data_IF_073289604679
#
_entry.id   IF_073289604679
#
_cell.length_a   1.000
_cell.length_b   1.000
_cell.length_c   1.000
_cell.angle_alpha   90.00
_cell.angle_beta   90.00
_cell.angle_gamma   90.00
#
_symmetry.space_group_name_H-M   'P 1'
#
loop_
_entity.id
_entity.type
_entity.pdbx_description
1 polymer ?
#
# COMPACT_ATOMS: atom_id res chain seq x y z
N UNK A 1 24.73 7.97 9.07
CA UNK A 1 24.69 8.32 8.77
C UNK A 1 23.53 7.80 8.13
N UNK A 2 23.64 8.11 8.45
CA UNK A 2 22.95 8.02 7.73
C UNK A 2 22.06 8.72 7.69
N UNK A 3 22.19 8.57 7.76
CA UNK A 3 20.85 8.87 6.85
C UNK A 3 20.48 8.93 6.55
N UNK A 4 20.13 9.05 6.57
CA UNK A 4 20.01 9.48 5.86
C UNK A 4 19.51 9.00 5.47
N UNK A 5 19.21 9.52 5.64
CA UNK A 5 18.97 10.00 4.68
C UNK A 5 17.85 9.07 4.48
N UNK A 6 18.08 9.71 4.89
CA UNK A 6 17.38 10.02 4.18
C UNK A 6 16.52 9.86 4.05
N UNK A 7 16.33 10.02 4.34
CA UNK A 7 15.47 10.39 3.82
C UNK A 7 15.05 10.55 3.26
N UNK A 8 15.00 11.19 3.46
CA UNK A 8 14.29 11.70 3.16
C UNK A 8 13.88 11.85 1.90
N UNK A 9 13.67 11.69 1.56
CA UNK A 9 13.33 11.69 0.99
C UNK A 9 12.47 11.85 0.22
N UNK A 10 12.76 10.54 0.79
CA UNK A 10 12.07 9.64 0.12
C UNK A 10 10.71 10.24 0.07
N UNK A 11 10.34 11.32 0.15
CA UNK A 11 9.39 11.15 -0.02
C UNK A 11 8.04 11.76 -1.23
N UNK A 12 8.71 10.92 -1.85
CA UNK A 12 8.30 11.54 -3.79
C UNK A 12 7.13 9.85 -3.51
N UNK A 13 5.93 10.08 -3.87
CA UNK A 13 5.02 8.99 -4.00
C UNK A 13 5.00 8.02 -4.51
N UNK A 14 6.21 7.52 -5.47
CA UNK A 14 6.90 6.21 -6.13
C UNK A 14 8.03 5.94 -5.25
N UNK A 15 8.10 5.86 -3.88
CA UNK A 15 8.95 5.50 -2.96
C UNK A 15 8.18 4.17 -2.44
N UNK A 16 8.81 3.16 -3.28
CA UNK A 16 8.49 1.94 -2.55
C UNK A 16 8.15 1.96 -1.08
N UNK A 17 9.23 2.07 -0.20
CA UNK A 17 9.04 2.15 1.44
C UNK A 17 7.69 2.95 1.60
N UNK A 18 7.49 4.30 1.22
CA UNK A 18 6.27 4.97 0.96
C UNK A 18 4.65 4.14 1.14
N UNK A 19 4.89 3.13 -0.23
CA UNK A 19 4.12 2.94 -0.74
C UNK A 19 3.89 1.71 0.25
N UNK A 20 4.62 1.09 0.81
CA UNK A 20 4.09 0.13 1.61
C UNK A 20 3.39 0.71 2.84
N UNK A 21 4.44 1.78 3.60
CA UNK A 21 3.44 2.63 4.56
C UNK A 21 1.70 2.20 4.40
N UNK A 22 1.64 2.85 3.20
CA UNK A 22 0.12 3.10 2.51
C UNK A 22 -0.80 2.27 2.86
N UNK A 23 -0.37 0.91 2.04
CA UNK A 23 -1.03 -0.51 2.15
C UNK A 23 -0.68 -0.75 3.64
N UNK A 24 -0.09 -1.03 3.89
CA UNK A 24 0.02 -1.11 5.56
C UNK A 24 -1.38 -0.37 6.21
N UNK A 25 -1.22 0.44 6.31
CA UNK A 25 -2.29 1.48 7.04
C UNK A 25 -4.25 1.10 5.74
N UNK A 26 -3.81 0.84 4.85
CA UNK A 26 -4.94 0.42 3.97
C UNK A 26 -5.79 -0.82 4.82
N UNK A 27 -4.27 -1.92 4.89
CA UNK A 27 -4.63 -3.19 5.49
C UNK A 27 -5.06 -3.12 7.44
N UNK A 28 -5.05 -1.98 7.67
CA UNK A 28 -5.07 -2.09 9.09
C UNK A 28 -6.76 -1.40 9.05
N UNK A 29 -7.20 -0.71 8.38
CA UNK A 29 -8.34 -0.14 7.78
C UNK A 29 -9.46 -0.33 7.36
N UNK A 30 -9.14 -1.47 6.59
CA UNK A 30 -9.61 -2.27 6.29
C UNK A 30 -9.63 -4.08 6.36
N UNK A 31 -9.14 -4.56 7.21
CA UNK A 31 -9.17 -5.23 8.29
C UNK A 31 -9.52 -7.13 7.75
N UNK A 32 -11.10 -6.72 7.17
CA UNK A 32 -12.14 -7.57 6.45
C UNK A 32 -11.44 -7.95 5.04
N UNK A 33 -11.23 -7.22 4.65
CA UNK A 33 -10.90 -7.03 3.19
C UNK A 33 -10.02 -7.49 3.10
N UNK A 34 -8.57 -7.09 3.68
CA UNK A 34 -7.14 -8.05 3.67
C UNK A 34 -7.45 -9.25 4.17
N UNK A 35 -7.86 -9.74 5.22
CA UNK A 35 -8.38 -11.79 5.24
C UNK A 35 -8.93 -11.57 3.97
N UNK A 36 -9.98 -11.52 3.53
CA UNK A 36 -10.53 -11.81 2.38
C UNK A 36 -9.35 -12.25 1.07
N UNK A 37 -8.73 -11.55 1.18
CA UNK A 37 -7.63 -11.46 -0.22
C UNK A 37 -6.91 -12.75 0.41
N UNK A 38 -6.60 -13.00 1.82
CA UNK A 38 -5.64 -14.13 1.97
C UNK A 38 -6.69 -15.09 1.63
N UNK A 39 -7.77 -15.16 1.75
CA UNK A 39 -8.41 -16.62 1.63
C UNK A 39 -8.89 -16.79 0.11
N UNK A 40 -8.15 -16.06 -0.99
CA UNK A 40 -8.17 -16.02 -2.37
C UNK A 40 -9.05 -15.48 -2.67
N UNK A 41 -9.64 -14.40 -2.50
CA UNK A 41 -11.04 -13.56 -3.09
C UNK A 41 -9.82 -12.22 -3.29
N UNK A 42 -9.88 -12.50 -4.50
CA UNK A 42 -8.43 -11.38 -4.96
C UNK A 42 -8.80 -9.62 -5.28
N UNK A 43 -10.73 -9.91 -5.63
CA UNK A 43 -11.63 -8.88 -5.83
C UNK A 43 -11.83 -7.77 -4.90
N UNK A 44 -11.86 -8.37 -4.03
CA UNK A 44 -11.21 -7.60 -2.53
C UNK A 44 -10.23 -6.94 -2.82
N UNK A 45 -9.07 -6.65 -3.35
CA UNK A 45 -7.70 -6.37 -3.30
C UNK A 45 -7.92 -4.60 -3.78
N UNK A 46 -9.13 -4.63 -4.96
CA UNK A 46 -8.97 -3.14 -5.73
C UNK A 46 -10.11 -2.25 -4.54
N UNK A 47 -10.71 -2.77 -3.05
CA UNK A 47 -10.84 -1.93 -2.05
C UNK A 47 -9.18 -1.17 -1.91
N UNK A 48 -9.05 -2.22 -1.47
CA UNK A 48 -7.16 -2.23 -0.54
C UNK A 48 -7.20 -0.70 -1.07
N UNK A 49 -6.45 -1.14 -2.58
CA UNK A 49 -6.05 0.18 -3.61
C UNK A 49 -6.99 1.00 -3.59
N UNK A 50 -7.81 1.28 -3.34
CA UNK A 50 -8.74 2.43 -3.49
C UNK A 50 -8.32 2.89 -1.86
N UNK A 51 -8.31 2.06 -1.05
CA UNK A 51 -8.13 3.42 0.42
C UNK A 51 -6.63 3.61 0.12
N UNK A 52 -5.59 3.07 -0.31
CA UNK A 52 -4.36 3.24 -0.52
C UNK A 52 -4.58 4.61 -1.03
N UNK A 53 -4.97 4.83 -2.69
CA UNK A 53 -5.16 5.81 -3.25
C UNK A 53 -5.70 6.64 -2.50
N UNK A 54 -7.00 6.70 -1.59
CA UNK A 54 -6.95 7.89 -0.35
C UNK A 54 -6.02 8.13 0.64
N UNK A 55 -5.23 6.90 1.18
CA UNK A 55 -4.17 8.01 2.19
C UNK A 55 -3.15 8.59 1.56
N UNK A 56 -2.98 8.36 0.08
CA UNK A 56 -2.35 9.04 -0.70
C UNK A 56 -2.36 10.36 -1.00
N UNK A 57 -3.93 10.29 -1.12
CA UNK A 57 -4.53 11.43 -1.90
C UNK A 57 -3.62 11.43 -3.65
N UNK A 58 -3.92 10.54 -3.72
CA UNK A 58 -4.12 10.10 -5.90
C UNK A 58 -2.70 9.90 -6.25
N UNK A 59 -1.97 10.28 -4.79
CA UNK A 59 0.27 10.11 -4.84
C UNK A 59 0.30 8.91 -5.90
N UNK A 60 0.38 7.67 -4.68
CA UNK A 60 0.50 6.29 -4.89
C UNK A 60 -0.11 5.68 -6.61
N UNK A 61 0.73 5.33 -7.11
CA UNK A 61 0.37 4.42 -8.26
C UNK A 61 -0.75 3.05 -8.23
N UNK A 62 -1.62 3.21 -8.89
CA UNK A 62 -2.75 2.26 -8.26
C UNK A 62 -2.24 0.58 -8.42
N UNK A 63 -1.20 0.85 -9.47
CA UNK A 63 -0.67 -0.78 -10.26
C UNK A 63 0.38 -1.07 -9.48
N UNK A 64 0.91 -0.15 -8.80
CA UNK A 64 2.16 -0.50 -7.98
C UNK A 64 1.37 -0.67 -6.55
N UNK A 65 0.25 -0.10 -6.00
CA UNK A 65 -0.51 -0.50 -4.63
C UNK A 65 -1.04 -2.00 -5.08
N UNK A 66 -1.61 -2.18 -6.16
CA UNK A 66 -2.10 -3.57 -6.27
C UNK A 66 -0.98 -4.79 -6.21
N UNK A 67 0.33 -4.40 -6.81
CA UNK A 67 1.67 -5.01 -6.88
C UNK A 67 1.97 -5.57 -5.65
N UNK A 68 1.98 -4.41 -4.63
CA UNK A 68 2.35 -4.85 -3.04
C UNK A 68 1.41 -5.07 -2.03
N UNK A 69 0.37 -4.92 -2.37
CA UNK A 69 -0.49 -5.55 -1.64
C UNK A 69 -0.86 -6.71 -1.62
N UNK A 70 -0.44 -7.06 -3.25
CA UNK A 70 -0.49 -8.87 -3.63
C UNK A 70 0.61 -8.89 -2.75
N UNK A 71 1.77 -8.71 -2.67
CA UNK A 71 2.89 -8.95 -2.23
C UNK A 71 3.39 -9.58 -0.52
N UNK A 72 2.49 -8.50 0.38
CA UNK A 72 1.90 -8.78 1.11
C UNK A 72 1.12 -9.31 1.85
N UNK A 73 -0.02 -9.56 1.25
CA UNK A 73 -1.20 -10.69 1.71
C UNK A 73 -1.03 -12.15 1.01
N UNK A 74 -0.27 -12.19 0.35
CA UNK A 74 -0.50 -13.13 -0.63
C UNK A 74 1.51 -13.65 -0.73
#
# INVERSE_FOLDING_TARGET
>A
MLAQQLSLQAISGNDKATLRLWCAEAIEALPEEAEAVRRGNPRVLNKLVGKVMQLSRGRANAQDAWVVLQDILL
#
